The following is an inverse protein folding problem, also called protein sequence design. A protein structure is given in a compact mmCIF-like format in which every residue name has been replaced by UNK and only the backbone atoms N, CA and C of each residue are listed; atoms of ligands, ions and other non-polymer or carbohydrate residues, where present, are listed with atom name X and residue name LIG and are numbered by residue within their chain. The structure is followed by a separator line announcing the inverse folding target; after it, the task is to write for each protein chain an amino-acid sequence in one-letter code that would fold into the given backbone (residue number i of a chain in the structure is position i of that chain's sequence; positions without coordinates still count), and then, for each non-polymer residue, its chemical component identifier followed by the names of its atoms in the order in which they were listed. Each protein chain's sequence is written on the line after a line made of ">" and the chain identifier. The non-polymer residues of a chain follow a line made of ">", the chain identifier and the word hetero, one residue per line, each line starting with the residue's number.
data_IF_913595670093
#
_entry.id   IF_913595670093
#
_cell.length_a   1.000
_cell.length_b   1.000
_cell.length_c   1.000
_cell.angle_alpha   90.00
_cell.angle_beta   90.00
_cell.angle_gamma   90.00
#
_symmetry.space_group_name_H-M   'P 1'
#
loop_
_entity.id
_entity.type
_entity.pdbx_description
1 polymer ?
#
# COMPACT_ATOMS: atom_id res chain seq x y z
N UNK A 1 -44.06 117.89 -46.19
CA UNK A 1 -44.02 116.20 -47.12
C UNK A 1 -42.69 116.60 -46.89
N UNK A 2 -42.46 115.32 -45.62
CA UNK A 2 -41.82 113.82 -46.23
C UNK A 2 -41.16 113.34 -46.96
N UNK A 3 -40.17 112.52 -46.67
CA UNK A 3 -39.94 111.79 -45.30
C UNK A 3 -38.65 110.66 -45.80
N UNK A 4 -38.38 109.71 -45.13
CA UNK A 4 -37.79 108.11 -45.30
C UNK A 4 -36.93 107.96 -46.28
N UNK A 5 -35.41 108.59 -46.87
CA UNK A 5 -34.00 108.16 -47.18
C UNK A 5 -33.11 107.49 -46.01
N UNK A 6 -33.29 108.03 -45.02
CA UNK A 6 -32.00 107.51 -43.90
C UNK A 6 -32.63 106.02 -43.03
N UNK A 7 -34.22 105.74 -42.68
CA UNK A 7 -34.39 104.96 -41.81
C UNK A 7 -34.19 103.37 -42.99
N UNK A 8 -34.63 103.19 -44.18
CA UNK A 8 -33.94 101.84 -44.71
C UNK A 8 -32.62 101.28 -44.75
N UNK A 9 -31.84 101.99 -44.35
CA UNK A 9 -30.59 101.27 -44.54
C UNK A 9 -30.14 101.60 -43.25
N UNK A 10 -30.67 101.93 -41.97
CA UNK A 10 -30.12 101.72 -40.90
C UNK A 10 -31.24 100.69 -40.52
N UNK A 11 -32.41 100.22 -40.53
CA UNK A 11 -32.85 99.19 -40.35
C UNK A 11 -32.33 97.65 -40.89
N UNK A 12 -32.04 98.39 -42.13
CA UNK A 12 -31.29 96.87 -42.94
C UNK A 12 -29.85 96.45 -42.24
N UNK A 13 -28.80 97.32 -41.59
CA UNK A 13 -27.66 96.71 -41.12
C UNK A 13 -28.06 96.78 -39.77
N UNK A 14 -29.25 97.47 -38.74
CA UNK A 14 -29.80 96.61 -37.58
C UNK A 14 -30.78 95.14 -37.75
N UNK A 15 -30.69 94.94 -38.61
CA UNK A 15 -31.31 93.65 -39.04
C UNK A 15 -30.28 92.77 -39.58
N UNK A 16 -29.12 93.00 -40.38
CA UNK A 16 -28.12 92.26 -40.72
C UNK A 16 -27.13 92.48 -39.30
N UNK A 17 -27.45 92.90 -38.25
CA UNK A 17 -26.45 92.96 -36.95
C UNK A 17 -27.08 91.41 -36.32
N UNK A 18 -28.49 91.80 -35.92
CA UNK A 18 -29.60 90.64 -35.71
C UNK A 18 -29.71 89.46 -36.15
N UNK A 19 -29.47 89.15 -37.75
CA UNK A 19 -29.69 88.47 -38.10
C UNK A 19 -27.86 87.53 -37.84
N UNK A 20 -26.90 88.30 -37.88
CA UNK A 20 -25.63 88.05 -37.47
C UNK A 20 -25.10 86.66 -36.47
N UNK A 21 -25.95 88.16 -35.40
CA UNK A 21 -26.11 87.18 -33.92
C UNK A 21 -26.89 86.08 -33.69
N UNK A 22 -27.55 85.80 -34.33
CA UNK A 22 -28.62 84.57 -34.21
C UNK A 22 -28.02 83.58 -34.69
N UNK A 23 -27.25 83.87 -36.47
CA UNK A 23 -26.49 82.74 -36.73
C UNK A 23 -25.21 82.42 -35.74
N UNK A 24 -24.61 83.21 -35.85
CA UNK A 24 -23.55 83.22 -34.49
C UNK A 24 -24.54 81.89 -33.42
N UNK A 25 -25.28 82.69 -32.89
CA UNK A 25 -25.77 81.26 -31.61
C UNK A 25 -25.98 80.19 -32.07
N UNK A 26 -27.04 80.13 -33.32
CA UNK A 26 -27.52 78.63 -33.70
C UNK A 26 -26.11 77.94 -34.35
N UNK A 27 -25.22 78.75 -34.72
CA UNK A 27 -24.16 77.87 -35.20
C UNK A 27 -23.31 77.42 -34.01
N UNK A 28 -22.80 78.18 -32.90
CA UNK A 28 -22.44 77.72 -31.43
C UNK A 28 -23.39 76.66 -30.82
N UNK A 29 -24.95 76.74 -30.53
CA UNK A 29 -25.64 75.11 -30.15
C UNK A 29 -25.00 74.21 -30.94
N UNK A 30 -25.07 73.89 -32.43
CA UNK A 30 -24.89 73.24 -33.44
C UNK A 30 -23.76 72.67 -33.11
N UNK A 31 -22.56 73.55 -32.94
CA UNK A 31 -20.93 73.17 -33.00
C UNK A 31 -20.96 72.36 -31.45
N UNK A 32 -21.82 72.87 -30.25
CA UNK A 32 -21.68 72.20 -29.43
C UNK A 32 -22.57 70.92 -29.13
N UNK A 33 -24.00 69.85 -29.95
CA UNK A 33 -24.31 69.51 -29.87
C UNK A 33 -23.57 68.07 -30.61
N UNK A 34 -22.58 69.01 -32.13
CA UNK A 34 -22.16 68.23 -32.74
C UNK A 34 -20.93 67.33 -32.20
N UNK A 35 -20.00 68.35 -30.87
CA UNK A 35 -18.59 68.20 -30.37
C UNK A 35 -19.67 67.29 -29.49
N UNK A 36 -20.32 66.97 -28.73
CA UNK A 36 -20.89 66.16 -27.69
C UNK A 36 -21.76 64.79 -28.32
N UNK A 37 -21.96 64.88 -29.80
CA UNK A 37 -22.34 63.30 -30.12
C UNK A 37 -21.01 62.86 -30.57
N UNK A 38 -20.02 63.65 -30.95
CA UNK A 38 -18.71 62.91 -31.46
C UNK A 38 -18.10 62.40 -30.33
N UNK A 39 -17.91 63.05 -29.03
CA UNK A 39 -17.14 62.79 -28.08
C UNK A 39 -17.59 61.51 -27.38
N UNK A 40 -18.99 61.50 -27.70
CA UNK A 40 -19.73 60.05 -26.80
C UNK A 40 -19.88 58.99 -28.01
N UNK A 41 -19.45 58.79 -29.09
CA UNK A 41 -19.16 58.44 -30.39
C UNK A 41 -17.74 57.78 -30.31
N UNK A 42 -16.92 58.28 -29.42
CA UNK A 42 -15.53 57.92 -29.51
C UNK A 42 -15.48 57.20 -28.35
N UNK A 43 -16.42 57.86 -27.14
CA UNK A 43 -16.39 56.87 -26.04
C UNK A 43 -16.83 55.88 -25.96
N UNK A 44 -18.24 55.75 -26.41
CA UNK A 44 -18.73 54.27 -27.37
C UNK A 44 -17.89 53.20 -28.29
N UNK A 45 -16.99 53.56 -29.08
CA UNK A 45 -16.34 52.99 -29.31
C UNK A 45 -15.13 52.44 -28.70
N UNK A 46 -14.62 53.18 -28.00
CA UNK A 46 -13.69 52.53 -27.09
C UNK A 46 -13.94 51.31 -25.98
N UNK A 47 -15.32 52.42 -25.20
CA UNK A 47 -16.16 50.81 -24.38
C UNK A 47 -16.28 49.44 -24.91
N UNK A 48 -16.26 49.70 -26.64
CA UNK A 48 -16.94 48.14 -27.14
C UNK A 48 -15.50 47.47 -27.31
N UNK A 49 -14.57 48.65 -27.62
CA UNK A 49 -13.16 48.06 -27.94
C UNK A 49 -12.53 47.44 -26.40
N UNK A 50 -13.21 48.21 -25.57
CA UNK A 50 -12.26 47.67 -23.83
C UNK A 50 -13.47 46.33 -23.54
N UNK A 51 -14.38 46.37 -23.82
CA UNK A 51 -15.31 44.91 -23.52
C UNK A 51 -15.61 43.61 -24.84
N UNK A 52 -14.65 43.94 -25.77
CA UNK A 52 -14.25 42.99 -26.55
C UNK A 52 -12.83 42.34 -26.08
N UNK A 53 -11.70 43.29 -25.94
CA UNK A 53 -10.61 42.41 -24.90
C UNK A 53 -11.04 41.75 -24.08
N UNK A 54 -11.90 42.11 -23.01
CA UNK A 54 -12.45 41.61 -22.12
C UNK A 54 -13.53 40.32 -22.15
N UNK A 55 -13.77 40.22 -23.32
CA UNK A 55 -14.12 38.99 -23.91
C UNK A 55 -13.50 38.25 -24.90
N UNK A 56 -12.44 38.28 -24.86
CA UNK A 56 -11.04 37.47 -25.42
C UNK A 56 -10.41 37.14 -23.94
N UNK A 57 -10.30 37.52 -23.23
CA UNK A 57 -9.58 36.94 -22.00
C UNK A 57 -10.21 36.25 -21.08
N UNK A 58 -11.43 36.73 -21.36
CA UNK A 58 -12.61 35.26 -20.82
C UNK A 58 -12.98 34.41 -21.23
N UNK A 59 -12.45 34.34 -22.82
CA UNK A 59 -12.67 32.99 -23.76
C UNK A 59 -11.62 32.70 -23.09
N UNK A 60 -10.49 32.96 -23.09
CA UNK A 60 -9.13 32.45 -23.23
C UNK A 60 -8.88 31.85 -21.93
N UNK A 61 -9.66 32.28 -20.75
CA UNK A 61 -9.20 31.96 -19.43
C UNK A 61 -10.60 30.72 -19.56
N UNK A 62 -11.20 30.46 -20.26
CA UNK A 62 -12.40 29.46 -20.36
C UNK A 62 -12.15 28.37 -20.96
N UNK A 63 -11.20 28.58 -22.07
CA UNK A 63 -10.29 27.14 -22.53
C UNK A 63 -9.60 26.93 -21.62
N UNK A 64 -9.01 27.40 -20.88
CA UNK A 64 -7.57 27.06 -19.68
C UNK A 64 -8.57 26.20 -18.99
N UNK A 65 -9.44 26.90 -18.22
CA UNK A 65 -10.21 26.42 -17.40
C UNK A 65 -10.74 24.96 -17.77
N UNK A 66 -11.44 24.51 -19.08
CA UNK A 66 -11.91 23.35 -19.70
C UNK A 66 -10.41 22.42 -19.70
N UNK A 67 -9.37 22.69 -20.43
CA UNK A 67 -8.12 21.98 -20.60
C UNK A 67 -7.67 21.46 -19.09
N UNK A 68 -7.66 22.48 -18.39
CA UNK A 68 -7.51 21.42 -16.16
C UNK A 68 -7.98 21.27 -15.86
N UNK A 69 -9.61 20.80 -16.88
CA UNK A 69 -10.80 20.08 -15.87
C UNK A 69 -11.09 19.13 -16.84
N UNK A 70 -10.60 18.78 -18.28
CA UNK A 70 -10.39 17.58 -18.63
C UNK A 70 -9.35 16.41 -18.23
N UNK A 71 -8.68 17.64 -17.71
CA UNK A 71 -6.84 16.59 -17.41
C UNK A 71 -7.08 16.39 -16.04
N UNK A 72 -7.61 17.08 -14.88
CA UNK A 72 -7.85 17.00 -13.71
C UNK A 72 -8.98 15.38 -13.91
N UNK A 73 -9.75 15.18 -14.73
CA UNK A 73 -10.73 14.30 -14.48
C UNK A 73 -10.27 13.25 -14.92
N UNK A 74 -9.12 12.83 -16.04
CA UNK A 74 -8.27 11.60 -16.71
C UNK A 74 -7.73 11.15 -15.40
N UNK A 75 -7.06 12.40 -14.60
CA UNK A 75 -6.23 12.11 -13.64
C UNK A 75 -7.00 10.95 -12.77
N UNK A 76 -8.49 11.68 -11.91
CA UNK A 76 -8.92 10.55 -11.34
C UNK A 76 -9.65 10.03 -11.57
N UNK A 77 -10.02 9.03 -13.45
CA UNK A 77 -10.32 7.79 -13.45
C UNK A 77 -9.17 7.00 -13.50
N UNK A 78 -7.83 8.11 -13.57
CA UNK A 78 -6.67 6.75 -13.49
C UNK A 78 -6.50 6.85 -11.92
N UNK A 79 -6.83 7.35 -11.00
CA UNK A 79 -6.93 6.77 -9.64
C UNK A 79 -7.85 6.15 -9.39
N UNK A 80 -9.09 5.94 -9.63
CA UNK A 80 -9.98 4.99 -9.59
C UNK A 80 -9.96 3.70 -10.07
N UNK A 81 -9.11 3.13 -11.23
CA UNK A 81 -8.70 2.81 -12.10
C UNK A 81 -7.39 1.53 -11.27
N UNK A 82 -6.51 2.40 -10.71
CA UNK A 82 -5.60 2.10 -9.84
C UNK A 82 -6.34 1.88 -8.57
N UNK A 83 -7.08 2.33 -7.81
CA UNK A 83 -7.36 2.08 -6.67
C UNK A 83 -7.89 0.33 -6.83
N UNK A 84 -9.50 0.26 -7.83
CA UNK A 84 -9.59 -1.18 -8.26
C UNK A 84 -9.10 -2.19 -8.67
N UNK A 85 -7.56 -1.68 -9.26
CA UNK A 85 -6.53 -2.87 -9.37
C UNK A 85 -6.14 -3.52 -8.02
N UNK A 86 -5.90 -2.37 -7.35
CA UNK A 86 -5.18 -2.64 -5.58
C UNK A 86 -6.03 -3.76 -5.41
N UNK A 87 -7.12 -3.20 -5.12
CA UNK A 87 -7.83 -3.86 -4.49
C UNK A 87 -8.28 -4.98 -4.58
N UNK A 88 -7.96 -5.46 -5.75
CA UNK A 88 -8.12 -7.22 -6.79
C UNK A 88 -7.14 -7.73 -6.17
N UNK A 89 -6.02 -6.79 -6.30
CA UNK A 89 -4.53 -7.55 -5.88
C UNK A 89 -4.47 -7.63 -4.17
N UNK A 90 -4.65 -6.56 -3.29
CA UNK A 90 -5.50 -7.23 -2.23
C UNK A 90 -6.28 -8.58 -1.84
N UNK A 91 -7.11 -8.36 -2.44
CA UNK A 91 -8.19 -9.85 -2.26
C UNK A 91 -7.76 -11.12 -2.34
N UNK A 92 -6.84 -10.94 -3.99
CA UNK A 92 -6.13 -12.22 -4.05
C UNK A 92 -4.91 -12.88 -3.11
N UNK A 93 -4.19 -11.59 -2.88
CA UNK A 93 -3.02 -11.65 -2.05
C UNK A 93 -3.75 -12.25 -0.35
N UNK A 94 -4.40 -12.17 -0.35
CA UNK A 94 -5.35 -12.44 1.26
C UNK A 94 -5.92 -14.01 0.98
N UNK A 95 -6.28 -14.21 -0.02
CA UNK A 95 -6.51 -15.66 0.07
C UNK A 95 -5.77 -16.24 -0.27
N UNK A 96 -4.30 -15.56 -1.19
CA UNK A 96 -3.13 -16.63 -1.17
C UNK A 96 -2.54 -16.90 0.09
N UNK A 97 -2.42 -15.93 1.49
CA UNK A 97 -1.66 -15.59 3.20
C UNK A 97 -3.07 -16.89 3.25
N UNK A 98 -3.99 -16.87 3.23
CA UNK A 98 -5.14 -17.90 4.00
C UNK A 98 -5.09 -19.33 3.43
N UNK A 99 -4.81 -19.71 2.10
CA UNK A 99 -4.03 -21.22 1.90
C UNK A 99 -2.57 -20.98 2.40
N UNK A 100 -2.15 -19.90 2.21
CA UNK A 100 -0.43 -20.66 2.81
C UNK A 100 -0.69 -20.95 4.26
N UNK A 101 -1.41 -20.07 5.21
CA UNK A 101 -1.36 -20.54 6.27
C UNK A 101 -2.59 -22.02 7.08
N UNK A 102 -3.22 -22.26 6.09
CA UNK A 102 -3.25 -23.93 5.89
C UNK A 102 -2.41 -24.80 5.89
N UNK A 103 -2.09 -24.62 4.67
CA UNK A 103 -0.97 -25.74 4.52
C UNK A 103 0.47 -25.38 5.49
N UNK A 104 0.69 -24.60 6.35
CA UNK A 104 1.74 -24.48 7.62
C UNK A 104 0.95 -25.16 8.38
N UNK A 105 -0.05 -24.77 8.65
CA UNK A 105 -0.63 -25.34 9.67
C UNK A 105 -1.22 -27.07 9.93
N UNK A 106 -1.47 -27.77 8.61
CA UNK A 106 -1.07 -29.01 8.15
C UNK A 106 0.22 -29.78 8.16
N UNK A 107 1.35 -28.88 7.86
CA UNK A 107 2.01 -29.23 8.20
C UNK A 107 3.00 -29.28 9.51
N UNK A 108 2.76 -28.64 10.39
CA UNK A 108 3.28 -28.52 11.70
C UNK A 108 2.45 -30.06 12.51
N UNK A 109 1.24 -29.97 11.84
CA UNK A 109 0.08 -31.04 12.27
C UNK A 109 1.23 -32.66 11.98
N UNK A 110 1.60 -32.74 11.36
CA UNK A 110 2.27 -34.09 10.09
C UNK A 110 3.73 -33.89 10.87
N UNK A 111 4.43 -32.86 11.11
CA UNK A 111 5.61 -32.65 12.02
C UNK A 111 5.37 -33.74 13.24
N UNK A 112 4.63 -33.02 14.38
CA UNK A 112 4.43 -33.18 15.52
C UNK A 112 3.55 -34.68 15.35
N UNK A 113 2.75 -35.40 14.51
CA UNK A 113 2.53 -36.47 14.21
C UNK A 113 3.93 -37.55 14.08
N UNK A 114 4.35 -37.79 13.16
CA UNK A 114 6.25 -37.94 12.69
C UNK A 114 6.69 -38.09 14.04
N UNK A 115 7.05 -37.22 14.90
CA UNK A 115 8.21 -36.91 16.04
C UNK A 115 7.05 -38.17 17.28
N UNK A 116 6.09 -38.02 17.52
CA UNK A 116 5.60 -38.69 17.96
C UNK A 116 5.89 -40.32 17.73
N UNK A 117 5.31 -40.69 16.10
CA UNK A 117 5.78 -42.08 15.66
C UNK A 117 7.15 -42.13 15.96
N UNK A 118 8.13 -41.10 15.63
CA UNK A 118 9.73 -41.45 15.65
C UNK A 118 9.86 -41.86 17.33
N UNK A 119 9.40 -41.01 18.53
CA UNK A 119 9.64 -42.01 19.53
C UNK A 119 8.76 -42.53 19.82
N UNK A 120 8.10 -43.50 19.23
CA UNK A 120 7.46 -44.82 19.78
C UNK A 120 8.26 -45.86 19.24
N UNK A 121 8.39 -45.50 17.81
CA UNK A 121 9.98 -46.49 17.01
C UNK A 121 10.66 -46.42 18.03
N UNK A 122 11.18 -45.70 18.20
CA UNK A 122 12.96 -45.54 19.34
C UNK A 122 12.49 -46.48 20.67
N UNK A 123 11.56 -45.92 21.09
CA UNK A 123 10.85 -46.93 22.59
C UNK A 123 10.73 -48.45 22.14
N UNK A 124 9.78 -48.97 20.82
CA UNK A 124 9.30 -50.26 20.68
C UNK A 124 10.86 -51.14 20.28
N UNK A 125 11.90 -50.45 19.42
CA UNK A 125 13.03 -51.02 18.88
C UNK A 125 14.22 -50.83 20.43
N UNK A 126 14.36 -50.15 21.22
CA UNK A 126 15.21 -50.64 22.28
C UNK A 126 14.27 -51.73 23.27
N UNK A 127 12.95 -51.55 23.83
CA UNK A 127 12.54 -52.70 23.86
C UNK A 127 12.47 -53.89 23.28
N UNK A 128 12.75 -54.50 22.00
CA UNK A 128 12.65 -55.27 21.43
C UNK A 128 14.44 -55.78 21.17
N UNK A 129 15.23 -54.39 21.11
CA UNK A 129 16.53 -55.12 21.35
C UNK A 129 17.01 -55.65 23.03
N UNK A 130 16.66 -55.23 23.96
CA UNK A 130 16.59 -55.39 25.27
C UNK A 130 15.59 -56.80 25.48
N UNK A 131 14.59 -57.04 25.14
CA UNK A 131 14.17 -58.41 24.78
C UNK A 131 14.82 -59.70 24.24
N UNK A 132 15.74 -59.36 23.08
CA UNK A 132 15.92 -60.01 22.50
C UNK A 132 17.91 -60.45 23.34
N UNK A 133 18.54 -59.54 24.36
CA UNK A 133 19.18 -59.91 25.35
C UNK A 133 19.18 -61.05 26.37
N UNK A 134 17.63 -60.43 26.78
CA UNK A 134 17.40 -61.55 27.91
C UNK A 134 17.46 -63.30 27.46
N UNK A 135 18.13 -63.87 28.10
CA UNK A 135 18.42 -65.38 27.87
C UNK A 135 19.98 -65.33 27.56
N UNK A 136 20.74 -64.77 27.10
CA UNK A 136 21.70 -64.42 26.56
C UNK A 136 22.64 -64.91 28.04
N UNK A 137 23.53 -66.21 27.51
CA UNK A 137 24.61 -66.62 28.32
C UNK A 137 25.85 -66.49 27.95
N UNK A 138 26.61 -65.76 28.98
CA UNK A 138 28.28 -65.43 28.50
C UNK A 138 29.42 -65.55 29.49
N UNK A 139 30.35 -66.43 29.36
CA UNK A 139 30.91 -66.70 30.12
C UNK A 139 31.91 -65.88 30.76
N UNK A 140 32.04 -64.76 30.46
CA UNK A 140 32.43 -63.81 31.65
C UNK A 140 31.76 -61.93 32.04
N UNK A 141 31.40 -61.47 32.32
CA UNK A 141 31.16 -60.20 32.04
C UNK A 141 31.97 -58.81 33.38
N UNK A 142 32.77 -57.95 32.70
CA UNK A 142 33.21 -57.06 34.11
C UNK A 142 32.97 -55.33 33.67
N UNK A 143 32.77 -55.43 34.79
CA UNK A 143 31.94 -53.83 34.98
C UNK A 143 33.56 -53.25 35.07
N UNK A 144 33.30 -51.61 35.11
CA UNK A 144 34.14 -50.41 35.02
C UNK A 144 34.79 -50.34 36.21
N UNK A 145 34.04 -50.84 36.99
CA UNK A 145 34.65 -50.38 38.94
C UNK A 145 35.17 -52.06 38.58
N UNK A 146 35.76 -52.81 37.39
CA UNK A 146 36.76 -54.13 38.02
C UNK A 146 35.68 -55.49 38.83
N UNK A 147 34.75 -55.34 39.22
CA UNK A 147 33.77 -56.18 39.44
C UNK A 147 33.65 -57.30 38.50
N UNK A 148 34.18 -58.95 38.41
CA UNK A 148 34.30 -59.73 37.50
C UNK A 148 33.04 -60.95 37.77
N UNK A 149 32.09 -60.88 36.95
CA UNK A 149 31.30 -62.33 36.72
C UNK A 149 31.38 -63.74 36.16
N UNK A 150 31.21 -64.52 36.65
CA UNK A 150 31.41 -65.72 35.75
C UNK A 150 29.76 -66.65 35.43
N UNK A 151 29.85 -67.11 34.16
CA UNK A 151 28.75 -67.74 33.98
C UNK A 151 27.01 -66.78 34.00
N UNK A 152 27.43 -65.75 33.53
CA UNK A 152 26.53 -64.54 32.95
C UNK A 152 25.23 -64.92 32.42
N UNK A 153 24.02 -64.81 33.23
CA UNK A 153 23.01 -64.93 32.12
C UNK A 153 22.00 -63.68 32.22
N UNK A 154 22.01 -63.12 31.30
CA UNK A 154 20.89 -61.35 31.29
C UNK A 154 19.69 -62.34 31.89
N UNK A 155 18.81 -61.40 32.40
CA UNK A 155 17.35 -62.04 32.93
C UNK A 155 16.77 -60.94 32.97
N UNK A 156 17.13 -59.27 32.92
CA UNK A 156 16.36 -58.09 32.57
C UNK A 156 17.40 -57.04 32.29
N UNK A 157 16.82 -56.48 31.10
CA UNK A 157 17.64 -55.24 30.59
C UNK A 157 16.43 -53.92 31.03
N UNK A 158 16.83 -53.28 31.71
CA UNK A 158 16.27 -51.49 31.82
C UNK A 158 16.78 -50.52 31.28
N UNK A 159 16.46 -49.36 31.13
CA UNK A 159 16.83 -48.04 30.94
C UNK A 159 18.53 -47.85 32.24
N UNK A 160 18.34 -48.54 33.40
CA UNK A 160 19.09 -47.96 34.45
C UNK A 160 19.86 -49.36 34.75
N UNK A 161 19.68 -50.16 34.84
CA UNK A 161 20.58 -50.90 35.30
C UNK A 161 20.09 -52.77 34.36
N UNK A 162 21.11 -53.63 34.46
CA UNK A 162 21.16 -54.52 33.78
C UNK A 162 21.19 -55.72 35.08
N UNK A 163 20.10 -56.42 34.53
CA UNK A 163 19.98 -57.87 35.89
C UNK A 163 20.83 -58.99 35.35
N UNK A 164 21.69 -59.51 35.97
CA UNK A 164 22.40 -60.92 35.68
C UNK A 164 22.29 -61.49 36.75
N UNK A 165 22.02 -63.40 36.10
CA UNK A 165 22.71 -64.61 37.21
C UNK A 165 23.26 -64.56 36.87
N UNK A 166 24.76 -64.96 37.81
CA UNK A 166 26.16 -65.70 37.48
C UNK A 166 26.12 -66.85 38.46
N UNK A 167 27.28 -67.14 38.51
CA UNK A 167 27.80 -68.58 39.61
C UNK A 167 27.25 -68.28 41.09
N UNK A 168 27.36 -66.66 41.69
CA UNK A 168 27.69 -66.74 42.87
C UNK A 168 26.16 -66.16 42.97
N UNK A 169 25.02 -66.11 42.02
CA UNK A 169 23.37 -65.63 42.10
C UNK A 169 23.25 -64.56 41.71
N UNK A 170 22.38 -63.96 41.89
CA UNK A 170 21.82 -62.66 41.11
C UNK A 170 22.87 -61.29 41.50
N UNK A 171 22.24 -60.73 40.48
CA UNK A 171 23.23 -59.17 40.52
C UNK A 171 22.55 -57.91 39.65
N UNK A 172 22.28 -56.98 40.41
CA UNK A 172 21.63 -55.97 39.47
C UNK A 172 23.28 -55.08 38.93
N UNK A 173 23.61 -54.59 37.84
CA UNK A 173 24.46 -53.66 37.69
C UNK A 173 23.96 -52.70 37.22
N UNK A 174 24.37 -51.50 37.56
CA UNK A 174 23.54 -49.77 36.91
C UNK A 174 24.31 -50.08 35.83
N UNK A 175 23.66 -48.95 35.30
CA UNK A 175 24.17 -48.94 33.40
C UNK A 175 25.27 -47.71 33.25
N UNK A 176 25.32 -47.03 34.42
CA UNK A 176 27.08 -46.48 34.65
C UNK A 176 28.36 -47.06 34.82
N UNK A 177 28.53 -48.58 35.18
CA UNK A 177 29.24 -49.24 35.69
C UNK A 177 29.58 -50.46 34.25
N UNK A 178 28.63 -50.55 33.33
CA UNK A 178 28.83 -51.45 32.46
C UNK A 178 29.72 -50.84 31.39
N UNK A 179 30.54 -51.67 30.62
CA UNK A 179 31.67 -51.14 29.76
C UNK A 179 30.72 -50.66 28.25
N UNK A 180 31.80 -49.83 27.83
CA UNK A 180 31.08 -48.75 26.58
C UNK A 180 30.08 -49.60 25.12
N UNK A 181 30.61 -51.01 25.36
CA UNK A 181 30.26 -51.76 24.17
C UNK A 181 28.93 -52.05 25.25
N UNK A 182 28.75 -52.28 25.67
CA UNK A 182 27.12 -52.73 26.84
C UNK A 182 26.08 -51.72 26.34
N UNK A 183 26.72 -50.25 27.08
CA UNK A 183 25.98 -48.84 26.98
C UNK A 183 25.27 -48.54 24.87
N UNK A 184 26.48 -49.09 24.42
CA UNK A 184 26.04 -48.57 22.91
C UNK A 184 24.94 -49.54 22.45
N UNK A 185 25.12 -50.78 22.78
CA UNK A 185 24.39 -52.22 22.65
C UNK A 185 22.62 -51.87 22.72
N UNK A 186 22.63 -51.29 23.73
CA UNK A 186 21.41 -50.80 24.70
C UNK A 186 20.54 -49.78 24.26
N UNK A 187 21.19 -48.96 23.41
CA UNK A 187 20.89 -47.82 23.16
C UNK A 187 20.43 -47.56 21.69
N UNK A 188 19.68 -46.52 21.44
CA UNK A 188 18.78 -46.20 19.90
C UNK A 188 20.76 -45.71 19.22
N UNK A 189 20.42 -46.20 18.26
CA UNK A 189 21.71 -45.45 17.57
C UNK A 189 21.62 -44.30 16.81
N UNK A 190 22.68 -43.42 16.75
CA UNK A 190 22.38 -42.21 16.85
C UNK A 190 22.73 -41.46 15.36
#
# INVERSE_FOLDING_TARGET
>A
MLGSDNEAGVFGILFGIVMLVLFTVAMGVMADKRMGFSSRKTDLIQDIAYQAEQIADLEDRKELLEQRYTDQRKQVESYDSTQARLLKEVQLNQEIIAEKRTVISGLMAGISKLESEIAQYRKNYQLAVWNQAIGEAMPRLETIGGKKYADVVIKKVTAHHLEITHKDGMSRIPRAQLGPSWRERFQWPK
#
